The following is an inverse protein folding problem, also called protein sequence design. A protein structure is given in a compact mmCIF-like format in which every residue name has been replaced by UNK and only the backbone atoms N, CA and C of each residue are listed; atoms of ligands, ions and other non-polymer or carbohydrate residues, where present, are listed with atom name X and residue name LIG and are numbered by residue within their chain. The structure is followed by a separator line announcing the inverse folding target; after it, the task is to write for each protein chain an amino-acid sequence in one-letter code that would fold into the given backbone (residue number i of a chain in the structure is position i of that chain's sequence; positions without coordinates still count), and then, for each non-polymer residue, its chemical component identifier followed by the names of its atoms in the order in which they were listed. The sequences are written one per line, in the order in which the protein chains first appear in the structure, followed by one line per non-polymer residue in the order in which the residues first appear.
data_IF_082850516242
#
_entry.id   IF_082850516242
#
_cell.length_a   1.000
_cell.length_b   1.000
_cell.length_c   1.000
_cell.angle_alpha   90.00
_cell.angle_beta   90.00
_cell.angle_gamma   90.00
#
_symmetry.space_group_name_H-M   'P 1'
#
loop_
_entity.id
_entity.type
_entity.pdbx_description
1 polymer ?
#
# COMPACT_ATOMS: atom_id res chain seq x y z
N UNK A 1 13.26 -8.95 -4.35
CA UNK A 1 12.36 -9.33 -3.67
C UNK A 1 11.22 -10.16 -4.14
N UNK A 2 10.32 -11.41 -3.75
CA UNK A 2 9.23 -12.00 -4.57
C UNK A 2 8.35 -11.43 -4.22
N UNK A 3 6.98 -11.79 -5.35
CA UNK A 3 5.70 -11.34 -5.51
C UNK A 3 5.07 -11.89 -4.21
N UNK A 4 5.30 -13.44 -3.95
CA UNK A 4 4.70 -14.01 -2.86
C UNK A 4 4.79 -13.01 -1.62
N UNK A 5 5.89 -12.52 -0.86
CA UNK A 5 5.83 -11.58 0.09
C UNK A 5 5.01 -10.70 0.39
N UNK A 6 5.46 -9.88 -1.08
CA UNK A 6 4.68 -9.11 -1.15
C UNK A 6 2.91 -9.70 -1.27
N UNK A 7 2.53 -10.47 -1.70
CA UNK A 7 0.85 -10.61 -1.29
C UNK A 7 0.25 -11.20 0.29
N UNK A 8 1.73 -11.83 0.44
CA UNK A 8 1.41 -12.07 1.68
C UNK A 8 1.01 -11.58 2.66
N UNK A 9 1.81 -10.30 3.23
CA UNK A 9 1.77 -8.87 3.82
C UNK A 9 0.67 -8.27 3.11
N UNK A 10 0.32 -7.82 2.31
CA UNK A 10 -0.83 -6.81 1.99
C UNK A 10 -2.14 -7.84 2.37
N UNK A 11 -2.01 -9.18 2.09
CA UNK A 11 -3.40 -9.61 3.18
C UNK A 11 -3.38 -9.81 4.57
N UNK A 12 -1.72 -10.01 5.30
CA UNK A 12 -2.09 -9.91 6.13
C UNK A 12 -2.30 -8.47 6.74
N UNK A 13 -2.49 -7.01 6.01
CA UNK A 13 -2.59 -5.82 6.38
C UNK A 13 -3.91 -6.00 5.93
N UNK A 14 -4.73 -6.18 5.05
CA UNK A 14 -6.00 -6.44 4.84
C UNK A 14 -7.13 -7.23 5.78
N UNK A 15 -7.05 -8.16 6.84
CA UNK A 15 -7.12 -8.54 8.00
C UNK A 15 -7.35 -7.22 8.83
N UNK A 16 -6.86 -5.92 8.93
CA UNK A 16 -7.13 -4.90 9.33
C UNK A 16 -7.77 -3.79 9.07
N UNK A 17 -9.03 -4.25 7.93
CA UNK A 17 -9.61 -3.52 6.90
C UNK A 17 -10.90 -2.66 7.73
N UNK A 18 -11.48 -3.48 8.62
CA UNK A 18 -12.51 -2.66 9.67
C UNK A 18 -12.18 -1.78 10.42
N UNK A 19 -10.35 -1.71 10.78
CA UNK A 19 -10.25 -0.70 11.28
C UNK A 19 -9.26 0.44 10.33
N UNK A 20 -10.30 1.30 10.01
CA UNK A 20 -9.58 2.13 9.17
C UNK A 20 -8.19 2.96 9.67
N UNK A 21 -7.96 3.56 10.84
CA UNK A 21 -6.37 4.02 11.16
C UNK A 21 -5.44 2.88 11.46
N UNK A 22 -5.90 1.56 11.54
CA UNK A 22 -4.77 0.83 11.80
C UNK A 22 -4.59 0.29 10.19
N UNK A 23 -5.49 -0.27 9.98
CA UNK A 23 -5.24 -0.14 8.09
C UNK A 23 -4.48 0.86 7.05
N UNK A 24 -4.85 2.07 7.20
CA UNK A 24 -4.25 3.47 7.08
C UNK A 24 -2.34 3.22 7.14
N UNK A 25 -2.44 3.46 8.58
CA UNK A 25 -1.06 3.24 9.10
C UNK A 25 -0.01 1.71 8.56
N UNK A 26 -0.69 0.47 8.41
CA UNK A 26 -0.01 -0.44 8.30
C UNK A 26 -0.12 -0.76 6.74
N UNK A 27 -0.71 0.50 6.10
CA UNK A 27 -0.25 0.34 4.43
C UNK A 27 0.56 1.27 3.91
N UNK A 28 0.65 2.34 4.90
CA UNK A 28 2.28 3.11 4.65
C UNK A 28 3.14 3.05 5.36
N UNK A 29 3.43 2.00 5.93
CA UNK A 29 4.48 1.36 6.71
C UNK A 29 4.58 -0.13 5.45
N UNK A 30 4.03 -0.41 5.04
CA UNK A 30 4.16 -1.24 3.62
C UNK A 30 4.15 -0.80 2.66
N UNK A 31 4.15 0.03 2.51
CA UNK A 31 4.68 1.71 1.21
C UNK A 31 5.96 1.50 0.89
N UNK A 32 6.30 1.84 2.53
CA UNK A 32 7.80 2.54 2.80
C UNK A 32 8.60 1.09 2.92
N UNK A 33 8.03 0.46 3.06
CA UNK A 33 8.97 -0.76 3.10
C UNK A 33 9.56 -1.19 2.05
N UNK A 34 8.96 -0.89 0.60
CA UNK A 34 8.94 -0.87 -0.49
C UNK A 34 9.90 0.69 -1.13
N UNK A 35 10.42 1.41 -0.81
CA UNK A 35 10.66 2.35 -1.39
C UNK A 35 12.35 2.13 -1.94
N UNK A 36 11.98 2.60 -3.48
CA UNK A 36 13.34 2.47 -3.92
C UNK A 36 14.20 4.04 -3.70
N UNK A 37 15.07 3.53 -2.72
CA UNK A 37 15.93 4.75 -2.26
C UNK A 37 16.66 5.78 -2.59
N UNK A 38 17.36 4.90 -3.51
CA UNK A 38 18.28 5.16 -4.49
C UNK A 38 17.64 6.23 -5.73
N UNK A 39 16.50 5.38 -6.40
CA UNK A 39 16.07 6.08 -7.91
C UNK A 39 15.13 7.20 -7.23
N UNK A 40 14.49 7.33 -5.78
CA UNK A 40 13.88 8.05 -5.17
C UNK A 40 14.59 9.31 -4.29
N UNK A 41 16.01 9.30 -4.12
CA UNK A 41 16.35 10.29 -3.49
C UNK A 41 17.04 11.93 -3.83
N UNK A 42 16.86 11.53 -5.43
CA UNK A 42 16.45 13.35 -5.65
C UNK A 42 14.85 13.81 -5.91
N UNK A 43 13.58 12.81 -5.67
CA UNK A 43 12.80 13.35 -5.62
C UNK A 43 12.07 13.93 -4.44
N UNK A 44 12.59 13.28 -3.37
CA UNK A 44 12.99 13.30 -2.20
C UNK A 44 13.21 15.08 -1.75
N UNK A 45 14.35 15.53 -2.57
CA UNK A 45 15.06 16.50 -2.18
C UNK A 45 14.00 17.99 -2.93
N UNK A 46 13.74 17.49 -4.27
CA UNK A 46 12.93 18.45 -4.64
C UNK A 46 11.65 18.48 -4.50
N UNK A 47 10.88 17.64 -3.72
CA UNK A 47 9.32 17.73 -3.42
C UNK A 47 8.91 16.90 -2.08
N UNK A 48 9.22 17.85 -1.19
CA UNK A 48 9.47 17.14 0.35
C UNK A 48 7.61 17.01 0.82
N UNK A 49 6.74 17.66 0.19
CA UNK A 49 5.76 17.70 0.71
C UNK A 49 4.14 17.52 -0.51
N UNK A 50 4.98 17.34 -1.96
CA UNK A 50 3.82 17.25 -2.93
C UNK A 50 3.36 15.58 -2.44
N UNK A 51 2.11 15.31 -1.10
CA UNK A 51 1.54 14.22 -0.92
C UNK A 51 2.63 13.00 -0.62
N UNK A 52 2.11 12.44 -0.28
CA UNK A 52 2.92 11.29 0.32
C UNK A 52 3.42 10.34 -0.12
N UNK A 53 4.62 11.03 -1.36
CA UNK A 53 5.34 10.18 -2.13
C UNK A 53 6.14 9.14 -1.36
N UNK A 54 5.96 7.83 -1.40
CA UNK A 54 6.57 6.91 -1.16
C UNK A 54 7.55 6.00 -1.99
N UNK A 55 7.84 6.41 -2.90
CA UNK A 55 9.07 6.11 -4.52
C UNK A 55 8.77 4.56 -4.02
N UNK A 56 7.47 4.07 -4.32
CA UNK A 56 7.37 2.65 -4.58
C UNK A 56 7.21 2.36 -6.14
N UNK A 57 8.22 1.25 -6.51
CA UNK A 57 8.63 0.80 -7.85
C UNK A 57 6.92 0.57 -8.51
N UNK A 58 6.42 1.08 -9.76
CA UNK A 58 5.07 0.54 -10.10
C UNK A 58 4.72 -0.90 -10.13
N UNK A 59 5.95 -2.09 -10.46
CA UNK A 59 5.16 -3.20 -10.33
C UNK A 59 5.02 -3.86 -9.20
N UNK A 60 5.60 -3.21 -8.04
CA UNK A 60 4.83 -3.48 -6.51
C UNK A 60 3.56 -3.36 -6.33
N UNK A 61 3.42 -1.44 -6.67
CA UNK A 61 2.27 -1.28 -6.98
C UNK A 61 1.16 -2.17 -7.34
N UNK A 62 1.27 -2.47 -8.02
CA UNK A 62 0.47 -3.46 -9.25
C UNK A 62 0.12 -4.46 -8.60
N UNK A 63 0.73 -5.34 -7.68
CA UNK A 63 1.25 -6.56 -7.10
C UNK A 63 -0.09 -5.86 -5.66
N UNK A 64 0.00 -5.00 -4.72
CA UNK A 64 -0.65 -4.62 -4.11
C UNK A 64 -2.00 -4.35 -4.06
N UNK A 65 -2.29 -3.40 -5.64
CA UNK A 65 -3.12 -2.96 -5.79
C UNK A 65 -4.41 -4.31 -6.51
N UNK A 66 -3.56 -4.70 -6.94
CA UNK A 66 -4.15 -7.04 -7.49
C UNK A 66 -4.89 -7.46 -6.05
N UNK A 67 -3.88 -7.90 -4.84
CA UNK A 67 -4.69 -8.18 -3.96
C UNK A 67 -5.53 -7.54 -3.00
N UNK A 68 -5.63 -6.03 -3.27
CA UNK A 68 -6.76 -5.21 -2.78
C UNK A 68 -7.79 -5.76 -3.22
N UNK A 69 -7.97 -5.74 -4.96
CA UNK A 69 -8.90 -5.92 -5.79
C UNK A 69 -9.63 -7.04 -5.19
N UNK A 70 -8.81 -8.44 -4.92
CA UNK A 70 -9.38 -9.68 -5.03
C UNK A 70 -9.97 -9.86 -3.59
N UNK A 71 -9.66 -8.83 -2.81
CA UNK A 71 -10.08 -8.98 -1.39
C UNK A 71 -11.74 -8.18 -1.79
N UNK A 72 -11.67 -7.21 -2.35
CA UNK A 72 -12.98 -6.05 -2.32
C UNK A 72 -13.86 -7.06 -2.92
N UNK A 73 -13.15 -8.09 -3.76
CA UNK A 73 -14.00 -9.01 -4.70
C UNK A 73 -14.81 -9.94 -3.38
N UNK A 74 -13.55 -10.54 -3.43
CA UNK A 74 -14.17 -11.16 -2.07
C UNK A 74 -15.34 -10.81 -0.72
N UNK A 75 -15.03 -9.31 -0.49
CA UNK A 75 -16.36 -9.03 0.91
C UNK A 75 -16.08 -7.85 0.14
N UNK A 76 -17.13 -7.30 -0.70
CA UNK A 76 -17.61 -6.23 -1.37
C UNK A 76 -17.70 -5.34 -0.70
N UNK A 77 -18.66 -5.36 0.81
CA UNK A 77 -19.45 -4.50 1.72
C UNK A 77 -17.93 -4.21 2.36
N UNK A 78 -16.55 -4.09 2.14
CA UNK A 78 -15.22 -3.46 2.74
C UNK A 78 -14.96 -2.26 1.48
N UNK A 79 -15.62 -2.29 0.43
CA UNK A 79 -14.94 -1.65 -0.27
C UNK A 79 -14.99 0.00 0.13
N UNK A 80 -16.28 0.70 0.66
CA UNK A 80 -16.40 1.80 1.58
C UNK A 80 -16.01 1.98 2.17
N UNK A 81 -15.19 1.19 3.59
CA UNK A 81 -14.55 1.23 4.49
C UNK A 81 -12.80 1.06 4.08
N UNK A 82 -12.72 0.64 2.91
CA UNK A 82 -10.89 1.14 2.26
C UNK A 82 -10.79 2.33 1.39
N UNK A 83 -12.38 2.63 0.90
CA UNK A 83 -12.25 4.15 0.32
C UNK A 83 -12.02 4.86 1.44
N UNK A 84 -12.63 5.24 2.34
CA UNK A 84 -12.90 6.28 3.27
C UNK A 84 -11.45 6.09 4.16
N UNK A 85 -10.39 5.33 4.08
CA UNK A 85 -9.49 5.23 5.04
C UNK A 85 -7.92 5.63 3.93
N UNK A 86 -8.19 5.72 2.70
CA UNK A 86 -7.20 6.60 1.62
C UNK A 86 -7.44 7.67 1.38
#
# INVERSE_FOLDING_TARGET
MEKTQIRERTRKLLEKAEKPKEFTRGLQELLKSYVDREATKNYQRIIPDTGKFYGVPLPILRVVAAEIGKFIQKKPIMAPALLRAI
#
